data_IF_020344508296
#
_entry.id   IF_020344508296
#
_cell.length_a   1.000
_cell.length_b   1.000
_cell.length_c   1.000
_cell.angle_alpha   90.00
_cell.angle_beta   90.00
_cell.angle_gamma   90.00
#
_symmetry.space_group_name_H-M   'P 1'
#
loop_
_entity.id
_entity.type
_entity.pdbx_description
1 polymer ?
#
# COMPACT_ATOMS: atom_id res chain seq x y z
N UNK A 1 7.25 -9.47 -27.06
CA UNK A 1 6.06 -8.46 -26.88
C UNK A 1 6.37 -7.69 -25.99
N UNK A 2 7.50 -7.78 -24.94
CA UNK A 2 8.00 -6.96 -24.08
C UNK A 2 9.04 -5.77 -24.75
N UNK A 3 9.43 -6.38 -26.33
CA UNK A 3 10.26 -5.32 -26.48
C UNK A 3 9.21 -3.79 -27.20
N UNK A 4 8.40 -4.66 -28.10
CA UNK A 4 7.48 -3.54 -28.45
C UNK A 4 6.42 -2.60 -27.63
N UNK A 5 6.45 -3.44 -26.12
CA UNK A 5 5.92 -2.48 -25.38
C UNK A 5 7.32 -1.66 -24.70
N UNK A 6 7.95 -2.12 -24.89
CA UNK A 6 9.21 -0.87 -24.27
C UNK A 6 9.41 -0.09 -25.38
N UNK A 7 9.16 -0.40 -26.88
CA UNK A 7 9.32 1.12 -27.43
C UNK A 7 8.14 2.01 -27.72
N UNK A 8 7.02 1.74 -27.64
CA UNK A 8 5.98 1.81 -27.27
C UNK A 8 5.88 2.82 -26.39
N UNK A 9 6.57 2.56 -24.70
CA UNK A 9 6.63 3.23 -23.63
C UNK A 9 7.20 4.03 -24.16
N UNK A 10 8.37 3.91 -24.29
CA UNK A 10 9.60 5.13 -24.91
C UNK A 10 9.04 6.40 -26.01
N UNK A 11 7.80 5.69 -26.73
CA UNK A 11 7.67 6.62 -28.04
C UNK A 11 6.29 7.80 -27.20
N UNK A 12 6.02 7.22 -26.18
CA UNK A 12 4.66 7.88 -24.99
C UNK A 12 3.25 7.24 -25.35
N UNK A 13 3.27 6.21 -26.23
CA UNK A 13 2.18 5.30 -27.40
C UNK A 13 1.44 4.41 -26.59
N UNK A 14 0.54 4.78 -26.11
CA UNK A 14 -0.46 3.52 -24.90
C UNK A 14 -0.44 2.38 -25.83
N UNK A 15 -0.27 1.02 -25.08
CA UNK A 15 -0.24 0.07 -24.79
C UNK A 15 -1.39 -0.74 -24.78
N UNK A 16 -2.15 -1.33 -25.70
CA UNK A 16 -3.46 -2.33 -25.24
C UNK A 16 -3.11 -3.37 -24.82
N UNK A 17 -3.52 -3.88 -23.69
CA UNK A 17 -3.55 -5.74 -23.91
C UNK A 17 -4.56 -6.09 -24.94
N UNK A 18 -3.66 -7.07 -25.68
CA UNK A 18 -4.42 -7.85 -27.00
C UNK A 18 -5.49 -8.89 -26.41
N UNK A 19 -6.80 -8.74 -27.51
CA UNK A 19 -7.99 -8.93 -26.83
C UNK A 19 -8.00 -10.84 -26.91
N UNK A 20 -7.17 -11.08 -27.17
CA UNK A 20 -7.28 -12.56 -26.75
C UNK A 20 -6.80 -13.34 -25.64
N UNK A 21 -5.81 -12.19 -24.90
CA UNK A 21 -6.03 -11.59 -23.49
C UNK A 21 -6.66 -11.68 -22.41
N UNK A 22 -7.81 -11.16 -22.98
CA UNK A 22 -9.43 -11.16 -22.42
C UNK A 22 -10.28 -12.11 -21.89
N UNK A 23 -9.78 -13.23 -22.34
CA UNK A 23 -10.69 -14.57 -22.43
C UNK A 23 -11.51 -15.12 -21.18
N UNK A 24 -10.56 -14.67 -19.92
CA UNK A 24 -10.41 -15.16 -18.49
C UNK A 24 -11.48 -14.22 -18.25
N UNK A 25 -11.58 -12.86 -18.53
CA UNK A 25 -12.58 -12.28 -17.91
C UNK A 25 -13.89 -11.98 -18.66
N UNK A 26 -14.38 -12.96 -19.56
CA UNK A 26 -15.62 -12.95 -20.30
C UNK A 26 -17.01 -13.78 -19.34
N UNK A 27 -17.54 -13.24 -18.81
CA UNK A 27 -18.32 -14.22 -18.17
C UNK A 27 -18.64 -13.24 -16.76
N UNK A 28 -18.03 -12.11 -16.41
CA UNK A 28 -17.93 -11.19 -15.58
C UNK A 28 -19.00 -10.08 -16.07
N UNK A 29 -19.69 -9.66 -15.27
CA UNK A 29 -20.59 -7.94 -15.10
C UNK A 29 -20.07 -7.10 -14.69
N UNK A 30 -18.83 -6.94 -13.84
CA UNK A 30 -18.26 -6.20 -13.57
C UNK A 30 -17.02 -6.21 -12.47
N UNK A 31 -15.98 -5.49 -12.96
CA UNK A 31 -14.56 -5.55 -12.59
C UNK A 31 -14.02 -4.39 -11.41
N UNK A 32 -13.76 -4.84 -10.63
CA UNK A 32 -12.94 -3.75 -9.29
C UNK A 32 -11.59 -4.02 -9.63
N UNK A 33 -10.99 -2.71 -9.62
CA UNK A 33 -9.54 -2.29 -9.20
C UNK A 33 -9.85 -1.90 -8.01
N UNK A 34 -9.02 -2.72 -6.62
CA UNK A 34 -8.78 -2.39 -5.29
C UNK A 34 -7.28 -1.82 -4.71
N UNK A 35 -7.83 -0.40 -4.19
CA UNK A 35 -7.08 -0.10 -3.51
C UNK A 35 -5.52 0.70 -4.16
N UNK A 36 -4.40 1.05 -3.85
CA UNK A 36 -3.46 1.20 -3.99
C UNK A 36 -3.21 2.80 -4.87
N UNK A 37 -1.98 2.52 -5.27
CA UNK A 37 -1.81 4.23 -5.87
C UNK A 37 -1.15 4.13 -7.38
N UNK A 38 -2.75 3.66 -7.66
CA UNK A 38 -3.04 2.97 -9.25
C UNK A 38 -2.38 3.91 -10.03
N UNK A 39 -3.03 5.31 -10.24
CA UNK A 39 -3.08 6.33 -10.87
C UNK A 39 -2.55 7.40 -10.24
N UNK A 40 -0.97 7.64 -10.45
CA UNK A 40 -0.32 7.98 -10.10
C UNK A 40 0.68 8.22 -11.14
N UNK A 41 1.24 9.43 -10.68
CA UNK A 41 2.34 9.74 -11.42
C UNK A 41 3.84 8.88 -10.95
N UNK A 42 4.90 8.30 -11.29
CA UNK A 42 6.11 8.12 -11.34
C UNK A 42 7.26 9.00 -10.59
N UNK A 43 7.98 9.10 -9.55
CA UNK A 43 9.06 10.44 -9.52
C UNK A 43 9.47 11.03 -10.66
N UNK A 44 9.94 10.52 -11.81
CA UNK A 44 10.17 11.34 -12.85
C UNK A 44 8.67 11.70 -13.50
N UNK A 45 7.79 11.77 -13.25
CA UNK A 45 6.53 12.75 -13.77
C UNK A 45 6.11 11.17 -15.12
N UNK A 46 6.38 10.39 -15.48
CA UNK A 46 6.17 9.13 -16.56
C UNK A 46 4.90 8.73 -15.52
N UNK A 47 3.98 8.27 -16.38
CA UNK A 47 2.55 7.49 -15.95
C UNK A 47 2.77 5.88 -17.07
N UNK A 48 2.01 5.28 -16.08
CA UNK A 48 1.40 3.87 -16.59
C UNK A 48 -0.19 3.60 -17.06
N UNK A 49 -0.25 3.72 -18.42
CA UNK A 49 -1.64 3.73 -18.96
C UNK A 49 -1.77 2.29 -19.43
N UNK A 50 -0.81 1.03 -19.06
CA UNK A 50 -1.49 -0.41 -19.67
C UNK A 50 -2.79 -0.67 -18.76
N UNK A 51 -2.19 -0.77 -17.37
CA UNK A 51 -4.12 -0.81 -16.37
C UNK A 51 -5.71 0.19 -17.28
N UNK A 52 -5.57 1.33 -17.19
CA UNK A 52 -6.09 2.50 -17.60
C UNK A 52 -6.60 1.52 -19.11
N UNK A 53 -5.93 1.44 -20.25
CA UNK A 53 -6.42 1.06 -21.79
C UNK A 53 -6.72 -0.51 -21.42
N UNK A 54 -6.81 -1.45 -20.36
CA UNK A 54 -7.22 -2.74 -20.50
C UNK A 54 -8.62 -2.69 -20.04
N UNK A 55 -8.80 -2.13 -18.96
CA UNK A 55 -10.03 -1.56 -18.07
C UNK A 55 -11.12 -0.96 -19.01
N UNK A 56 -10.91 -0.06 -20.15
CA UNK A 56 -11.61 0.66 -21.53
C UNK A 56 -12.09 -0.17 -22.25
N UNK A 57 -11.12 -1.41 -22.59
CA UNK A 57 -11.16 -2.20 -23.68
C UNK A 57 -12.54 -3.44 -22.72
N UNK A 58 -12.63 -3.88 -21.41
CA UNK A 58 -13.44 -4.33 -20.37
C UNK A 58 -14.93 -3.54 -20.69
N UNK A 59 -14.52 -2.39 -20.52
CA UNK A 59 -16.12 -1.39 -20.81
C UNK A 59 -16.16 -1.47 -22.34
N UNK A 60 -15.90 -1.87 -23.33
CA UNK A 60 -16.13 -1.68 -24.46
C UNK A 60 -17.33 -2.93 -24.48
N UNK A 61 -17.00 -3.89 -24.02
CA UNK A 61 -17.58 -5.27 -23.96
C UNK A 61 -18.55 -4.98 -22.97
N UNK A 62 -18.70 -4.30 -22.40
CA UNK A 62 -20.21 -4.05 -21.50
C UNK A 62 -19.70 -4.08 -20.04
N UNK A 63 -18.82 -4.53 -19.73
CA UNK A 63 -18.22 -4.98 -18.58
C UNK A 63 -18.03 -3.82 -17.51
N UNK A 64 -18.54 -3.84 -16.42
CA UNK A 64 -18.83 -2.28 -15.33
C UNK A 64 -17.30 -2.50 -14.63
N UNK A 65 -16.92 -1.13 -15.25
CA UNK A 65 -15.33 -1.34 -14.39
C UNK A 65 -15.58 -0.09 -13.17
N UNK A 66 -15.25 -0.47 -11.67
CA UNK A 66 -15.53 0.08 -10.28
C UNK A 66 -13.79 0.33 -9.85
N UNK A 67 -13.60 1.71 -9.45
CA UNK A 67 -12.20 1.98 -8.91
C UNK A 67 -12.33 2.46 -7.48
N UNK A 68 -11.90 0.94 -6.57
CA UNK A 68 -12.45 1.15 -5.20
C UNK A 68 -11.34 1.27 -4.30
N UNK A 69 -11.50 2.01 -3.59
CA UNK A 69 -10.82 2.74 -1.97
C UNK A 69 -9.10 3.08 -3.16
N UNK A 70 -8.57 3.65 -4.53
CA UNK A 70 -7.48 4.29 -4.87
C UNK A 70 -7.38 5.84 -4.44
N UNK A 71 -6.13 5.53 -3.99
CA UNK A 71 -5.79 7.13 -4.32
C UNK A 71 -5.63 7.56 -5.91
N UNK A 72 -5.47 8.46 -5.68
CA UNK A 72 -5.57 9.31 -7.06
C UNK A 72 -4.69 10.35 -7.22
N UNK A 73 -3.39 10.64 -7.58
CA UNK A 73 -2.47 11.28 -7.92
C UNK A 73 -2.69 12.78 -8.46
N UNK A 74 -2.11 13.74 -8.11
CA UNK A 74 -1.92 15.21 -9.17
C UNK A 74 -1.25 14.49 -10.43
N UNK A 75 -1.81 14.85 -11.37
CA UNK A 75 -0.89 14.72 -12.91
C UNK A 75 -0.87 16.01 -13.59
N UNK A 76 -0.89 17.30 -12.72
CA UNK A 76 -0.33 18.64 -13.51
C UNK A 76 0.93 18.63 -13.95
N UNK A 77 1.42 17.84 -12.78
CA UNK A 77 3.31 17.79 -13.65
C UNK A 77 3.83 17.29 -14.94
N UNK A 78 2.61 16.62 -15.40
CA UNK A 78 2.26 15.45 -16.73
C UNK A 78 1.31 16.12 -17.52
N UNK A 79 1.19 17.02 -18.52
CA UNK A 79 -0.13 17.70 -19.20
C UNK A 79 -1.21 16.26 -19.80
N UNK A 80 0.01 15.40 -20.62
CA UNK A 80 -0.13 14.22 -21.36
C UNK A 80 -1.01 13.24 -20.25
N UNK A 81 -0.78 13.14 -19.08
CA UNK A 81 -0.80 12.26 -18.33
C UNK A 81 -2.46 13.05 -17.63
N UNK A 82 -2.78 14.40 -17.14
CA UNK A 82 -3.73 15.03 -16.89
C UNK A 82 -4.67 14.51 -17.98
N UNK A 83 -4.38 14.98 -19.59
CA UNK A 83 -5.67 14.75 -20.22
C UNK A 83 -5.90 12.98 -20.67
N UNK A 84 -5.03 12.35 -20.18
CA UNK A 84 -5.46 10.78 -20.69
C UNK A 84 -6.18 10.43 -19.49
N UNK A 85 -5.70 10.67 -17.92
CA UNK A 85 -6.26 9.70 -16.89
C UNK A 85 -8.06 11.24 -16.23
N UNK A 86 -7.71 12.38 -16.93
CA UNK A 86 -9.18 12.91 -16.81
C UNK A 86 -10.50 12.10 -17.79
N UNK A 87 -9.73 12.23 -18.75
CA UNK A 87 -10.91 11.45 -19.88
C UNK A 87 -11.11 10.07 -19.50
N UNK A 88 -10.12 9.19 -19.07
CA UNK A 88 -10.09 7.99 -18.67
C UNK A 88 -11.35 7.98 -17.38
N UNK A 89 -11.38 8.54 -16.28
CA UNK A 89 -11.65 8.65 -15.28
C UNK A 89 -13.42 8.89 -14.96
N UNK A 90 -13.51 9.67 -16.24
CA UNK A 90 -14.47 10.58 -16.88
C UNK A 90 -15.52 9.04 -17.40
N UNK A 91 -14.60 7.75 -17.34
CA UNK A 91 -15.36 6.72 -18.15
C UNK A 91 -15.76 5.56 -16.94
N UNK A 92 -15.13 5.62 -15.87
CA UNK A 92 -15.30 4.82 -15.09
C UNK A 92 -16.84 5.06 -14.70
N UNK A 93 -17.22 3.80 -14.48
CA UNK A 93 -18.63 3.57 -13.84
C UNK A 93 -19.06 3.98 -12.35
N UNK A 94 -17.94 3.62 -11.16
CA UNK A 94 -17.73 4.27 -10.36
C UNK A 94 -16.40 4.54 -9.66
N UNK A 95 -16.23 5.46 -9.11
CA UNK A 95 -15.07 5.74 -8.15
C UNK A 95 -14.97 6.28 -6.47
N UNK A 96 -14.92 4.90 -6.02
CA UNK A 96 -14.69 5.28 -4.43
C UNK A 96 -13.45 5.70 -4.35
N UNK A 97 -13.19 7.07 -3.72
CA UNK A 97 -12.03 7.69 -3.24
C UNK A 97 -11.97 7.09 -2.05
N UNK A 98 -10.79 6.73 -1.20
CA UNK A 98 -10.85 6.40 0.17
C UNK A 98 -10.11 7.78 1.18
N UNK A 99 -10.19 8.77 0.66
CA UNK A 99 -9.13 9.72 1.27
C UNK A 99 -9.86 11.55 0.74
N UNK A 100 -10.01 12.08 1.63
CA UNK A 100 -10.53 13.80 1.20
C UNK A 100 -9.34 14.07 0.54
N UNK A 101 -7.96 14.07 -0.01
CA UNK A 101 -7.08 14.43 -0.92
C UNK A 101 -7.51 14.30 -2.32
N UNK A 102 -7.61 12.71 -2.62
CA UNK A 102 -8.19 12.13 -4.07
C UNK A 102 -9.74 12.34 -4.64
N UNK A 103 -10.28 12.47 -3.37
CA UNK A 103 -12.11 13.20 -3.49
C UNK A 103 -11.90 14.63 -4.06
N UNK A 104 -11.24 15.63 -3.16
CA UNK A 104 -11.61 16.69 -3.82
C UNK A 104 -10.76 17.27 -5.24
N UNK A 105 -9.55 16.28 -5.52
CA UNK A 105 -8.68 16.65 -6.82
C UNK A 105 -9.48 15.89 -7.47
N UNK A 106 -10.41 15.09 -7.76
CA UNK A 106 -11.52 14.49 -8.82
C UNK A 106 -12.49 15.21 -9.01
N UNK A 107 -13.09 16.01 -8.03
CA UNK A 107 -13.94 16.98 -8.06
C UNK A 107 -13.34 18.43 -8.70
N UNK A 108 -12.02 18.65 -8.33
CA UNK A 108 -11.63 19.47 -9.15
C UNK A 108 -11.47 19.57 -10.90
N UNK A 109 -11.09 17.90 -11.26
CA UNK A 109 -10.85 17.78 -12.34
C UNK A 109 -13.01 17.55 -13.01
N UNK A 110 -13.90 18.06 -12.37
CA UNK A 110 -14.89 17.62 -12.73
C UNK A 110 -16.02 16.00 -12.73
N UNK A 111 -14.95 15.54 -12.37
CA UNK A 111 -15.50 14.38 -11.76
C UNK A 111 -16.73 13.49 -10.91
N UNK A 112 -17.65 14.26 -10.86
CA UNK A 112 -18.54 14.24 -9.58
C UNK A 112 -19.93 13.46 -9.81
N UNK A 113 -19.59 13.03 -11.42
CA UNK A 113 -21.41 12.21 -11.17
C UNK A 113 -21.12 10.91 -10.86
N UNK A 114 -19.93 10.44 -10.85
CA UNK A 114 -19.58 8.65 -10.44
C UNK A 114 -18.74 9.08 -9.20
N UNK A 115 -18.14 10.07 -8.54
CA UNK A 115 -17.21 9.58 -7.40
C UNK A 115 -18.13 9.44 -5.93
N UNK A 116 -17.73 8.81 -5.20
CA UNK A 116 -17.90 8.81 -3.75
C UNK A 116 -16.62 8.53 -3.22
N UNK A 117 -17.19 8.98 -2.00
CA UNK A 117 -16.13 8.97 -0.41
C UNK A 117 -16.05 7.46 0.53
N UNK A 118 -15.60 7.33 0.63
CA UNK A 118 -15.92 5.52 1.44
C UNK A 118 -14.66 5.44 2.07
N UNK A 119 -14.26 4.90 3.66
CA UNK A 119 -13.05 4.80 3.85
C UNK A 119 -12.55 3.28 3.19
N UNK A 120 -11.15 3.39 3.44
CA UNK A 120 -10.46 2.33 2.46
C UNK A 120 -10.90 0.83 3.03
N UNK A 121 -11.62 0.08 1.82
CA UNK A 121 -11.88 -1.10 2.04
C UNK A 121 -11.12 -2.40 2.93
N UNK A 122 -9.98 -2.11 3.49
CA UNK A 122 -9.56 -2.65 4.58
C UNK A 122 -9.89 -3.25 5.88
N UNK A 123 -10.36 -1.89 6.24
CA UNK A 123 -11.40 -1.43 7.70
C UNK A 123 -12.83 -2.67 7.52
N UNK A 124 -13.05 -3.14 6.79
CA UNK A 124 -14.27 -3.80 6.69
C UNK A 124 -14.07 -5.70 6.41
N UNK A 125 -12.45 -6.25 6.72
CA UNK A 125 -11.77 -6.97 6.58
C UNK A 125 -12.31 -7.14 8.63
N UNK A 126 -13.18 -8.28 8.66
CA UNK A 126 -13.59 -9.20 9.74
C UNK A 126 -12.30 -9.13 11.03
N UNK A 127 -12.42 -9.20 11.77
CA UNK A 127 -11.40 -10.08 12.90
C UNK A 127 -11.34 -11.34 13.26
N UNK A 128 -10.17 -11.76 13.62
CA UNK A 128 -10.35 -13.48 13.51
C UNK A 128 -11.09 -13.32 14.67
N UNK A 129 -12.10 -14.69 14.83
CA UNK A 129 -12.74 -15.71 15.79
C UNK A 129 -11.93 -15.25 17.61
N UNK A 130 -12.34 -15.01 18.60
CA UNK A 130 -12.00 -15.03 19.51
C UNK A 130 -10.65 -14.25 19.67
N UNK A 131 -10.53 -12.81 19.32
CA UNK A 131 -9.29 -11.69 19.59
C UNK A 131 -9.76 -11.59 20.46
N UNK A 132 -8.60 -11.96 21.58
CA UNK A 132 -8.45 -11.35 23.19
C UNK A 132 -7.42 -10.65 22.96
N UNK A 133 -7.50 -9.48 23.85
CA UNK A 133 -6.41 -8.71 23.97
C UNK A 133 -5.38 -10.12 25.56
N UNK A 134 -4.14 -10.87 25.36
CA UNK A 134 -3.35 -10.74 26.14
C UNK A 134 -2.73 -9.90 27.37
N UNK A 135 -3.40 -10.24 28.66
CA UNK A 135 -2.72 -9.65 29.65
C UNK A 135 -1.02 -9.74 29.84
N UNK A 136 -0.87 -8.54 29.83
CA UNK A 136 0.94 -9.09 29.95
C UNK A 136 1.76 -7.93 30.83
N UNK A 137 2.50 -8.52 31.44
CA UNK A 137 3.50 -7.46 32.46
C UNK A 137 4.22 -6.45 31.24
N UNK A 138 4.09 -5.10 31.86
CA UNK A 138 4.97 -4.16 31.02
C UNK A 138 4.20 -3.64 29.34
N UNK A 139 5.30 -2.71 29.01
CA UNK A 139 4.42 -2.40 27.98
C UNK A 139 4.97 -3.42 26.15
N UNK A 140 4.17 -3.21 25.31
CA UNK A 140 4.73 -3.80 24.09
C UNK A 140 4.25 -2.59 23.18
N UNK A 141 5.26 -2.34 22.25
CA UNK A 141 5.62 -1.47 20.90
C UNK A 141 5.47 -2.07 20.01
N UNK A 142 4.29 -2.12 19.17
CA UNK A 142 4.49 -2.77 17.31
C UNK A 142 4.64 -1.77 16.80
N UNK A 143 5.61 -2.53 15.88
CA UNK A 143 6.65 -0.96 15.30
C UNK A 143 6.78 -2.30 13.71
N UNK A 144 6.14 -1.27 12.81
CA UNK A 144 6.43 -1.75 11.65
C UNK A 144 7.11 -0.40 10.88
N UNK A 145 7.88 -0.88 10.01
CA UNK A 145 9.23 -0.28 9.21
C UNK A 145 9.18 -0.70 7.90
N UNK A 146 9.39 0.29 7.04
CA UNK A 146 8.74 0.31 5.63
C UNK A 146 10.44 0.45 4.92
N UNK A 147 11.34 -0.03 4.11
CA UNK A 147 12.24 0.00 3.54
C UNK A 147 12.09 1.24 2.53
N UNK A 148 11.23 1.35 2.11
CA UNK A 148 10.76 2.37 0.50
C UNK A 148 10.21 3.28 1.97
N UNK A 149 9.88 4.18 2.54
CA UNK A 149 9.32 5.17 3.17
C UNK A 149 11.15 5.39 3.96
N UNK A 150 11.77 4.24 4.17
CA UNK A 150 13.11 4.76 4.64
C UNK A 150 14.31 5.20 3.71
N UNK A 151 14.01 4.48 2.14
CA UNK A 151 14.99 5.08 1.30
C UNK A 151 14.59 6.61 0.77
N UNK A 152 13.09 7.11 1.15
CA UNK A 152 12.76 8.18 0.61
C UNK A 152 13.37 8.75 1.71
N UNK A 153 13.10 8.54 3.18
CA UNK A 153 13.53 9.57 4.09
C UNK A 153 14.78 10.02 4.07
N UNK A 154 15.54 9.09 3.92
CA UNK A 154 17.28 8.62 4.40
C UNK A 154 18.12 9.06 3.06
N UNK A 155 17.31 8.70 2.32
CA UNK A 155 17.88 8.20 0.36
C UNK A 155 19.27 7.20 0.96
N UNK A 156 19.01 6.40 1.89
CA UNK A 156 19.93 5.64 1.68
C UNK A 156 19.52 4.60 2.60
N UNK A 157 19.68 3.43 2.20
CA UNK A 157 18.96 1.90 3.28
C UNK A 157 19.74 1.56 4.26
N UNK A 158 21.41 1.91 4.61
CA UNK A 158 22.36 2.09 5.75
C UNK A 158 22.13 2.76 5.74
N UNK A 159 21.74 4.15 6.61
CA UNK A 159 21.76 4.67 7.05
C UNK A 159 20.97 5.04 7.84
N UNK A 160 19.83 4.89 7.06
CA UNK A 160 18.01 4.46 7.37
C UNK A 160 18.20 2.98 8.58
N UNK A 161 19.03 2.25 8.13
CA UNK A 161 18.65 1.14 8.84
C UNK A 161 19.18 1.66 10.82
N UNK A 162 20.79 2.07 10.58
CA UNK A 162 21.72 2.78 11.52
C UNK A 162 20.70 3.60 12.35
N UNK A 163 20.26 4.45 11.83
CA UNK A 163 19.50 5.71 12.44
C UNK A 163 17.76 4.96 13.34
N UNK A 164 17.46 4.32 12.39
CA UNK A 164 16.61 3.54 13.11
C UNK A 164 16.57 2.39 14.19
N UNK A 165 17.93 1.85 13.91
CA UNK A 165 18.43 0.65 14.94
C UNK A 165 18.22 1.82 16.76
N UNK A 166 19.09 2.53 15.98
CA UNK A 166 19.49 3.87 17.10
C UNK A 166 18.25 4.49 18.32
N UNK A 167 17.23 4.79 17.24
CA UNK A 167 15.89 5.33 17.79
C UNK A 167 14.79 4.09 18.37
N UNK A 168 15.25 2.56 17.87
CA UNK A 168 14.49 1.35 19.37
C UNK A 168 15.70 1.09 20.26
N UNK A 169 16.37 1.42 20.06
CA UNK A 169 17.41 1.57 21.82
C UNK A 169 16.99 2.22 22.60
N UNK A 170 16.59 3.85 22.01
CA UNK A 170 16.35 4.81 22.55
C UNK A 170 14.79 4.81 22.72
N UNK A 171 13.90 4.11 22.15
CA UNK A 171 12.50 3.65 22.65
C UNK A 171 12.80 2.83 23.85
N UNK A 172 13.15 1.90 23.95
CA UNK A 172 13.30 0.76 24.58
C UNK A 172 13.85 1.00 26.24
N UNK A 173 15.15 2.15 26.27
CA UNK A 173 15.68 2.39 27.35
C UNK A 173 14.76 3.72 27.99
N UNK A 174 13.94 4.61 27.65
CA UNK A 174 13.13 5.82 28.10
C UNK A 174 11.77 4.81 28.07
N UNK A 175 11.26 3.90 27.77
CA UNK A 175 10.05 3.45 28.31
C UNK A 175 9.86 2.69 28.96
N UNK A 176 10.81 1.41 28.86
CA UNK A 176 11.23 -0.04 29.35
C UNK A 176 10.75 -0.99 29.11
N UNK A 177 9.97 -0.93 27.66
CA UNK A 177 9.13 -1.71 27.23
C UNK A 177 10.19 -2.74 26.03
N UNK A 178 9.01 -3.91 25.53
CA UNK A 178 9.10 -4.55 24.62
C UNK A 178 8.74 -4.51 23.19
N UNK A 179 9.56 -4.79 22.55
CA UNK A 179 9.10 -4.11 20.99
C UNK A 179 8.81 -5.81 19.69
N UNK A 180 7.73 -5.28 19.40
CA UNK A 180 7.11 -6.32 18.24
C UNK A 180 7.34 -5.46 16.88
N UNK A 181 8.20 -6.32 16.40
CA UNK A 181 8.31 -6.19 14.71
C UNK A 181 7.24 -6.81 14.05
N UNK A 182 6.56 -5.82 12.88
CA UNK A 182 5.00 -6.21 12.48
C UNK A 182 5.39 -6.25 10.94
N UNK A 183 6.18 -7.05 10.33
CA UNK A 183 6.70 -7.04 8.91
C UNK A 183 4.98 -7.08 8.29
N UNK A 184 4.34 -6.06 7.21
CA UNK A 184 3.46 -6.01 6.49
C UNK A 184 3.73 -6.21 4.76
N UNK A 185 4.83 -5.97 4.07
CA UNK A 185 4.99 -6.71 2.58
C UNK A 185 6.30 -7.65 2.71
N UNK A 186 6.30 -8.61 2.42
CA UNK A 186 6.65 -9.93 2.18
C UNK A 186 7.14 -9.74 0.50
N UNK A 187 7.66 -8.97 0.11
CA UNK A 187 7.88 -9.08 -1.13
C UNK A 187 8.91 -9.89 -1.80
N UNK A 188 8.94 -10.72 -2.68
CA UNK A 188 10.26 -10.98 -3.25
C UNK A 188 11.35 -9.99 -3.60
N UNK A 189 10.93 -8.74 -4.05
CA UNK A 189 11.79 -7.41 -4.16
C UNK A 189 12.43 -7.23 -2.88
N UNK A 190 13.82 -7.22 -2.34
CA UNK A 190 14.05 -6.95 -0.95
C UNK A 190 14.00 -5.51 -0.70
N UNK A 191 13.71 -4.68 -2.12
CA UNK A 191 13.78 -3.28 -1.96
C UNK A 191 12.01 -2.46 -1.40
N UNK A 192 11.81 -3.91 -1.40
CA UNK A 192 10.41 -3.57 -0.78
C UNK A 192 9.83 -4.55 0.14
N UNK A 193 11.00 -5.28 1.15
CA UNK A 193 10.86 -6.36 1.65
C UNK A 193 10.73 -5.94 3.29
N UNK A 194 9.74 -5.46 4.07
CA UNK A 194 9.56 -5.09 5.59
C UNK A 194 10.18 -6.37 6.35
N UNK A 195 9.51 -7.41 6.21
CA UNK A 195 11.24 -8.86 6.85
C UNK A 195 12.57 -8.21 6.84
N UNK A 196 12.95 -8.66 5.92
CA UNK A 196 14.33 -8.13 5.63
C UNK A 196 15.10 -6.92 5.82
N UNK A 197 14.22 -5.52 5.91
CA UNK A 197 14.34 -4.79 6.37
C UNK A 197 14.34 -4.37 7.83
N UNK A 198 13.94 -4.76 8.71
CA UNK A 198 13.32 -5.01 10.16
C UNK A 198 14.86 -5.77 10.80
N UNK A 199 14.88 -7.30 9.98
CA UNK A 199 15.99 -8.09 10.34
C UNK A 199 17.20 -7.07 10.44
N UNK A 200 17.20 -6.32 8.82
CA UNK A 200 18.88 -5.80 9.50
C UNK A 200 18.87 -4.73 10.14
N UNK A 201 17.70 -4.08 10.86
CA UNK A 201 17.94 -3.33 11.85
C UNK A 201 18.22 -4.05 13.46
N UNK A 202 17.25 -5.00 13.19
CA UNK A 202 17.76 -5.98 14.76
C UNK A 202 19.31 -6.40 15.17
N UNK A 203 19.69 -6.80 13.57
CA UNK A 203 20.88 -7.40 13.25
C UNK A 203 22.18 -6.48 13.47
N UNK A 204 21.67 -4.97 14.04
CA UNK A 204 22.73 -4.07 13.97
C UNK A 204 22.86 -3.61 15.69
N UNK A 205 21.61 -4.10 16.46
CA UNK A 205 21.22 -3.79 18.33
C UNK A 205 22.12 -4.70 18.59
N UNK A 206 22.04 -4.15 19.69
CA UNK A 206 23.50 -4.56 20.53
C UNK A 206 22.38 -5.89 21.70
N UNK A 207 22.82 -7.03 21.94
CA UNK A 207 22.20 -8.60 21.97
C UNK A 207 21.12 -8.09 23.41
N UNK A 208 21.71 -7.19 24.61
CA UNK A 208 20.52 -6.89 25.07
C UNK A 208 19.67 -6.30 25.33
N UNK A 209 19.29 -5.94 24.11
CA UNK A 209 18.04 -5.13 23.01
C UNK A 209 18.34 -5.98 22.23
N UNK A 210 18.28 -6.70 21.71
CA UNK A 210 18.01 -7.75 20.65
C UNK A 210 16.83 -8.96 21.38
N UNK A 211 17.54 -9.11 23.06
CA UNK A 211 16.52 -9.90 23.45
C UNK A 211 14.68 -9.93 24.03
N UNK A 212 15.12 -8.15 23.84
CA UNK A 212 13.65 -7.15 23.99
C UNK A 212 12.56 -7.18 22.69
N UNK A 213 13.68 -7.75 21.90
CA UNK A 213 12.46 -7.83 20.59
C UNK A 213 12.19 -9.43 19.94
N UNK A 214 11.24 -9.28 19.46
CA UNK A 214 10.07 -10.14 18.99
C UNK A 214 10.20 -9.84 17.30
N UNK A 215 10.21 -10.68 16.69
CA UNK A 215 9.68 -10.26 15.07
C UNK A 215 8.93 -11.76 14.63
N UNK A 216 7.80 -11.25 13.60
CA UNK A 216 7.22 -12.31 13.12
C UNK A 216 8.05 -12.60 12.09
N UNK A 217 8.37 -13.56 12.07
CA UNK A 217 9.19 -13.92 10.61
C UNK A 217 8.65 -14.89 9.47
N UNK A 218 7.68 -14.69 9.61
CA UNK A 218 6.65 -15.66 8.57
C UNK A 218 5.03 -15.20 8.37
N UNK A 219 4.74 -14.84 7.02
CA UNK A 219 3.66 -14.02 6.47
C UNK A 219 2.22 -15.26 7.63
N UNK A 220 1.56 -14.39 8.42
CA UNK A 220 0.42 -14.69 8.78
C UNK A 220 -0.90 -14.26 7.76
N UNK A 221 -0.54 -13.50 7.03
CA UNK A 221 -1.67 -12.70 6.35
C UNK A 221 -2.24 -11.75 6.95
N UNK A 222 -2.71 -10.45 6.05
CA UNK A 222 -3.16 -9.57 6.73
C UNK A 222 -4.22 -9.63 8.26
N UNK A 223 -5.21 -10.78 8.09
CA UNK A 223 -6.08 -11.18 8.75
C UNK A 223 -5.20 -12.00 10.47
N UNK A 224 -4.04 -12.50 9.87
CA UNK A 224 -3.34 -13.13 11.13
C UNK A 224 -2.22 -12.21 12.12
N UNK A 225 -2.43 -11.02 10.83
CA UNK A 225 -0.88 -9.94 11.89
C UNK A 225 -2.31 -9.59 12.50
N UNK A 226 -3.56 -9.18 12.58
CA UNK A 226 -4.06 -8.47 13.63
C UNK A 226 -3.94 -9.34 15.21
N UNK A 227 -3.75 -11.08 15.42
CA UNK A 227 -3.27 -11.67 16.54
C UNK A 227 -2.09 -11.16 17.23
N UNK A 228 -1.28 -10.25 16.22
CA UNK A 228 -0.24 -10.08 17.20
C UNK A 228 -0.04 -9.01 17.53
N UNK A 229 -1.12 -8.11 17.12
CA UNK A 229 -1.42 -6.39 16.82
C UNK A 229 -1.95 -6.27 18.02
N UNK A 230 -2.76 -6.81 18.40
CA UNK A 230 -3.82 -6.92 19.78
C UNK A 230 -3.05 -7.31 20.90
N UNK A 231 -1.83 -8.02 21.41
CA UNK A 231 -1.03 -7.75 22.26
C UNK A 231 0.05 -6.40 22.14
N UNK A 232 -0.14 -5.59 21.40
CA UNK A 232 0.74 -4.72 21.43
C UNK A 232 -0.14 -3.57 22.49
N UNK A 233 0.08 -2.61 23.37
CA UNK A 233 -0.16 -1.47 23.55
C UNK A 233 -0.40 -0.21 22.65
N UNK A 234 0.85 0.15 21.99
CA UNK A 234 1.01 1.14 21.33
C UNK A 234 1.48 0.17 19.72
N UNK A 235 1.04 0.79 18.44
CA UNK A 235 1.42 0.67 17.44
C UNK A 235 1.95 1.87 16.53
N UNK A 236 3.70 1.71 16.09
CA UNK A 236 3.95 3.03 15.02
C UNK A 236 4.01 2.09 14.00
N UNK A 237 3.16 2.89 12.61
CA UNK A 237 3.30 1.90 11.57
C UNK A 237 3.86 2.91 10.30
N UNK A 238 4.72 2.38 9.49
CA UNK A 238 5.13 3.25 8.44
C UNK A 238 4.43 2.85 7.11
N UNK A 239 3.31 1.64 7.07
CA UNK A 239 2.23 0.96 6.39
C UNK A 239 0.83 1.36 6.92
N UNK A 240 0.67 1.72 5.80
CA UNK A 240 -0.97 2.28 5.92
C UNK A 240 -1.95 0.96 5.99
N UNK A 241 -1.99 -0.05 5.76
CA UNK A 241 -2.76 -1.11 6.12
C UNK A 241 -2.12 -1.63 7.74
N UNK A 242 -1.09 -1.23 8.05
CA UNK A 242 -0.85 -1.92 9.08
C UNK A 242 -1.61 -0.87 10.36
N UNK A 243 -1.66 0.74 10.31
CA UNK A 243 -2.06 1.37 10.64
C UNK A 243 -3.86 0.70 11.07
N UNK A 244 -3.81 0.26 9.56
CA UNK A 244 -6.00 0.10 9.52
C UNK A 244 -6.26 -1.34 10.29
N UNK A 245 -5.29 -2.25 10.64
CA UNK A 245 -5.30 -3.23 11.47
C UNK A 245 -4.75 -3.11 12.68
N UNK A 246 -4.30 -2.01 13.26
CA UNK A 246 -4.23 -0.99 14.49
C UNK A 246 -5.57 -0.88 15.02
N UNK A 247 -5.85 0.44 14.10
CA UNK A 247 -7.19 0.61 14.24
C UNK A 247 -8.15 -0.53 14.86
N UNK A 248 -8.63 -0.88 13.91
CA UNK A 248 -9.78 -2.25 13.68
C UNK A 248 -9.73 -3.53 14.70
N UNK A 249 -8.51 -3.42 15.69
CA UNK A 249 -8.33 -4.41 16.67
C UNK A 249 -8.58 -3.03 17.82
N UNK A 250 -8.90 -2.10 18.02
CA UNK A 250 -8.54 -1.40 18.89
C UNK A 250 -7.01 -0.79 19.92
N UNK A 251 -5.92 -0.72 18.94
CA UNK A 251 -4.98 -0.90 19.38
C UNK A 251 -4.03 0.60 19.06
#
# INVERSE_FOLDING_TARGET
>A
YNIVRKCLSYLHIPYVVPYDKLDWVVGFDTVFSIGGDIYTLASNGSYNASLPLFLEQLQQRGIKYILWGASVGKFEENHLALRFFSHHLSKINLIVSRESNTWEYLQSLNLNANLCLAPDPAFLVKNPVNLVPEQHEGIIIGINLSPLSALYEYGSIEEAVAIQAEAVIRLIERRGCEVLFLPHVLSPDKSDNDLLYMKAIYDKLPKNFQDKIMIIDSDPGFVGLKRFIVKCDYVIAARMHCAINAITVSV
#
